data_IF_683995130906
#
_entry.id   IF_683995130906
#
_cell.length_a   1.000
_cell.length_b   1.000
_cell.length_c   1.000
_cell.angle_alpha   90.00
_cell.angle_beta   90.00
_cell.angle_gamma   90.00
#
_symmetry.space_group_name_H-M   'P 1'
#
loop_
_entity.id
_entity.type
_entity.pdbx_description
1 polymer ?
#
# COMPACT_ATOMS: atom_id res chain seq x y z
N UNK A 1 1.44 -2.19 -1.42
CA UNK A 1 1.60 -1.12 -2.07
C UNK A 1 1.98 -1.07 -3.43
N UNK A 2 1.54 0.35 -3.92
CA UNK A 2 1.52 0.64 -5.01
C UNK A 2 2.40 1.64 -5.94
N UNK A 3 3.47 1.63 -6.40
CA UNK A 3 3.93 2.75 -7.28
C UNK A 3 3.10 3.21 -8.66
N UNK A 4 2.94 4.23 -8.56
CA UNK A 4 1.90 5.20 -9.56
C UNK A 4 3.13 6.00 -10.34
N UNK A 5 2.83 5.68 -11.84
CA UNK A 5 3.60 7.13 -12.80
C UNK A 5 3.52 8.11 -12.18
N UNK A 6 4.46 9.23 -12.60
CA UNK A 6 3.97 10.29 -11.85
C UNK A 6 3.02 11.67 -12.83
N UNK A 7 2.51 11.05 -13.83
CA UNK A 7 1.10 11.73 -14.32
C UNK A 7 -0.38 10.96 -14.06
N UNK A 8 -0.22 9.91 -13.10
CA UNK A 8 -1.68 9.30 -12.55
C UNK A 8 -2.77 9.81 -12.37
N UNK A 9 -1.49 10.45 -11.23
CA UNK A 9 -2.69 11.05 -9.92
C UNK A 9 -3.26 12.42 -10.48
N UNK A 10 -2.71 12.71 -11.66
CA UNK A 10 -2.98 14.50 -12.19
C UNK A 10 -4.34 14.35 -12.66
N UNK A 11 -4.59 13.42 -13.22
CA UNK A 11 -6.16 12.74 -13.58
C UNK A 11 -7.56 12.71 -12.60
N UNK A 12 -7.83 13.18 -12.83
CA UNK A 12 -9.36 13.55 -11.78
C UNK A 12 -10.16 12.22 -11.15
N UNK A 13 -10.10 11.58 -12.51
CA UNK A 13 -10.76 9.91 -12.51
C UNK A 13 -9.70 8.92 -12.63
N UNK A 14 -8.79 8.93 -12.27
CA UNK A 14 -7.48 8.40 -11.88
C UNK A 14 -7.14 8.26 -10.00
N UNK A 15 -7.33 9.41 -10.15
CA UNK A 15 -7.44 10.32 -8.36
C UNK A 15 -8.48 9.67 -7.47
N UNK A 16 -9.77 9.88 -7.67
CA UNK A 16 -11.14 9.28 -7.73
C UNK A 16 -10.48 7.67 -7.21
N UNK A 17 -10.24 7.05 -8.46
CA UNK A 17 -10.27 5.69 -8.16
C UNK A 17 -8.67 5.09 -6.96
N UNK A 18 -7.70 5.95 -7.07
CA UNK A 18 -7.10 5.68 -6.21
C UNK A 18 -7.24 5.76 -4.81
N UNK A 19 -7.90 7.07 -4.42
CA UNK A 19 -8.13 7.24 -3.31
C UNK A 19 -9.88 6.03 -2.64
N UNK A 20 -10.47 5.85 -3.50
CA UNK A 20 -11.71 4.50 -2.71
C UNK A 20 -10.40 3.46 -2.56
N UNK A 21 -9.15 3.58 -3.16
CA UNK A 21 -8.06 1.79 -3.02
C UNK A 21 -7.29 1.80 -1.24
N UNK A 22 -7.08 3.41 -1.05
CA UNK A 22 -6.44 3.28 0.11
C UNK A 22 -5.55 4.80 0.19
N UNK A 23 -4.90 5.20 1.17
CA UNK A 23 -4.26 6.47 1.20
C UNK A 23 -3.43 6.79 0.58
N UNK A 24 -3.17 7.92 -0.40
CA UNK A 24 -2.36 8.77 -1.33
C UNK A 24 -1.32 8.93 -0.68
N UNK A 25 -0.15 8.90 -0.54
CA UNK A 25 1.42 9.12 -0.38
C UNK A 25 2.47 9.96 -1.30
N UNK A 26 2.36 11.35 -1.67
CA UNK A 26 3.07 11.84 -2.40
C UNK A 26 4.62 11.78 -1.90
N UNK A 27 5.52 11.38 -2.28
CA UNK A 27 6.85 11.71 -1.97
C UNK A 27 7.27 13.04 -3.37
N UNK A 28 7.37 13.51 -2.20
CA UNK A 28 7.55 15.19 -3.46
C UNK A 28 9.95 15.12 -3.01
N UNK A 29 10.34 15.98 -3.60
CA UNK A 29 11.75 16.39 -3.59
C UNK A 29 12.21 17.90 -4.27
N UNK A 30 12.99 18.23 -3.67
CA UNK A 30 13.49 19.72 -4.49
C UNK A 30 14.00 19.27 -5.80
N UNK A 31 13.39 20.68 -7.23
CA UNK A 31 14.02 19.61 -8.32
C UNK A 31 15.82 19.29 -8.25
N UNK A 32 16.58 19.79 -7.78
CA UNK A 32 17.70 19.84 -7.79
C UNK A 32 18.21 18.16 -7.23
N UNK A 33 17.85 17.62 -5.92
CA UNK A 33 17.11 16.34 -5.93
C UNK A 33 17.02 15.46 -6.79
N UNK A 34 15.67 15.31 -7.24
CA UNK A 34 15.15 14.85 -8.48
C UNK A 34 16.20 14.50 -9.53
N UNK A 35 16.72 16.10 -10.09
CA UNK A 35 17.58 15.30 -11.24
C UNK A 35 19.08 15.00 -10.57
N UNK A 36 19.49 14.75 -9.57
CA UNK A 36 20.71 14.16 -9.21
C UNK A 36 20.32 12.46 -8.78
N UNK A 37 18.90 12.17 -8.77
CA UNK A 37 18.52 10.69 -9.08
C UNK A 37 18.34 10.49 -9.72
N UNK A 38 17.74 11.50 -10.66
CA UNK A 38 17.52 10.49 -12.40
C UNK A 38 18.42 11.10 -13.33
N UNK A 39 19.35 11.51 -13.06
CA UNK A 39 20.43 11.77 -13.83
C UNK A 39 21.34 11.10 -14.41
N UNK A 40 21.71 9.62 -13.48
CA UNK A 40 21.97 8.45 -13.41
C UNK A 40 21.69 7.55 -14.74
N UNK A 41 20.10 8.18 -15.02
CA UNK A 41 19.58 7.24 -15.89
C UNK A 41 18.65 8.11 -17.17
N UNK A 42 19.19 9.15 -17.22
CA UNK A 42 18.22 10.34 -18.00
C UNK A 42 17.87 9.95 -19.41
N UNK A 43 18.68 9.11 -20.43
CA UNK A 43 18.47 8.42 -21.18
C UNK A 43 16.93 7.36 -21.46
N UNK A 44 16.65 6.85 -19.90
CA UNK A 44 15.95 6.07 -19.78
C UNK A 44 14.39 6.71 -19.43
N UNK A 45 14.51 8.34 -19.43
CA UNK A 45 13.87 9.28 -18.99
C UNK A 45 13.00 10.13 -20.15
N UNK A 46 11.75 9.32 -20.85
CA UNK A 46 11.25 10.20 -21.94
C UNK A 46 11.04 11.87 -22.15
N UNK A 47 10.27 11.90 -20.73
CA UNK A 47 9.98 13.51 -20.55
C UNK A 47 11.34 14.04 -19.81
N UNK A 48 12.65 14.03 -19.69
CA UNK A 48 13.81 14.63 -19.71
C UNK A 48 14.78 14.06 -20.92
N UNK A 49 14.95 13.12 -21.68
CA UNK A 49 16.07 12.79 -22.17
C UNK A 49 15.58 13.75 -23.44
N UNK A 50 17.05 14.27 -24.06
CA UNK A 50 17.11 15.19 -25.60
C UNK A 50 16.93 16.47 -25.41
N UNK A 51 16.47 16.67 -23.42
CA UNK A 51 15.79 18.49 -23.51
C UNK A 51 17.27 18.79 -23.17
N UNK A 52 17.74 20.08 -23.95
CA UNK A 52 18.72 20.90 -23.50
C UNK A 52 19.09 21.55 -22.08
N UNK A 53 17.53 21.52 -21.08
CA UNK A 53 18.10 22.06 -19.92
C UNK A 53 16.91 21.23 -18.77
N UNK A 54 17.29 19.59 -18.64
CA UNK A 54 16.49 18.92 -17.94
C UNK A 54 16.76 18.97 -16.54
N UNK A 55 16.80 19.79 -15.70
CA UNK A 55 16.56 20.71 -14.54
C UNK A 55 15.20 21.48 -14.70
N UNK A 56 15.35 22.41 -15.28
CA UNK A 56 14.28 23.63 -15.96
C UNK A 56 12.95 22.52 -15.95
N UNK A 57 13.20 21.57 -17.20
CA UNK A 57 12.19 20.38 -17.35
C UNK A 57 11.47 20.30 -16.36
N UNK A 58 12.21 19.42 -14.96
CA UNK A 58 12.23 18.92 -13.92
C UNK A 58 10.60 20.30 -13.01
N UNK A 59 11.10 21.52 -13.19
CA UNK A 59 10.60 22.22 -12.53
C UNK A 59 9.38 22.59 -12.98
N UNK A 60 9.14 22.60 -14.46
CA UNK A 60 7.91 23.13 -15.80
C UNK A 60 6.79 21.85 -15.01
N UNK A 61 7.50 20.69 -15.02
CA UNK A 61 6.49 19.16 -14.22
C UNK A 61 6.15 19.57 -13.13
N UNK A 62 7.01 19.66 -12.27
CA UNK A 62 6.53 19.78 -10.62
C UNK A 62 5.45 20.96 -10.73
N UNK A 63 5.41 22.29 -11.35
CA UNK A 63 4.84 23.15 -11.16
C UNK A 63 3.16 22.84 -11.96
N UNK A 64 3.08 22.33 -13.17
CA UNK A 64 2.41 22.17 -13.99
C UNK A 64 1.52 20.89 -13.05
N UNK A 65 1.79 19.62 -11.90
CA UNK A 65 1.25 18.94 -11.33
C UNK A 65 1.11 19.20 -9.90
N UNK A 66 1.40 20.35 -9.20
CA UNK A 66 1.63 20.48 -7.93
C UNK A 66 0.23 20.77 -7.73
N UNK A 67 -0.78 21.49 -8.06
CA UNK A 67 -2.52 21.32 -7.64
C UNK A 67 -2.90 20.00 -7.25
N UNK A 68 -2.61 18.89 -8.45
CA UNK A 68 -2.80 17.76 -8.50
C UNK A 68 -2.26 16.95 -7.30
N UNK A 69 -0.38 16.74 -6.94
CA UNK A 69 0.10 16.45 -5.88
C UNK A 69 -0.31 17.05 -4.21
N UNK A 70 -1.05 18.11 -4.36
CA UNK A 70 -1.42 18.20 -3.29
C UNK A 70 -2.79 18.40 -2.67
N UNK A 71 -3.21 17.56 -3.40
CA UNK A 71 -4.32 16.68 -2.93
C UNK A 71 -3.99 14.92 -2.29
N UNK A 72 -2.68 14.61 -2.52
CA UNK A 72 -2.74 13.66 -1.84
C UNK A 72 -2.81 13.69 -0.14
N UNK A 73 -3.04 12.56 0.65
CA UNK A 73 -3.64 12.74 1.82
C UNK A 73 -2.43 12.73 2.92
N UNK A 74 -0.94 12.38 2.46
CA UNK A 74 0.22 12.40 2.54
C UNK A 74 0.91 13.30 1.93
N UNK A 75 2.17 14.43 2.33
CA UNK A 75 2.86 14.45 1.70
C UNK A 75 4.36 14.57 2.10
N UNK A 76 5.30 13.61 2.15
CA UNK A 76 6.47 13.85 2.31
C UNK A 76 7.93 14.60 1.47
N UNK A 77 8.19 15.67 1.71
CA UNK A 77 9.70 16.15 0.84
C UNK A 77 11.00 14.49 2.02
N UNK A 78 11.23 14.25 0.67
CA UNK A 78 12.29 13.10 0.48
C UNK A 78 13.86 13.80 0.59
N UNK A 79 14.15 15.35 -0.30
CA UNK A 79 14.87 15.87 -0.55
C UNK A 79 16.39 15.48 0.05
N UNK A 80 16.34 15.69 1.29
CA UNK A 80 17.05 14.99 2.15
C UNK A 80 17.31 13.71 3.37
N UNK A 81 16.38 13.03 2.93
CA UNK A 81 16.00 11.56 3.11
C UNK A 81 16.55 10.69 2.25
N UNK A 82 17.26 9.28 3.68
CA UNK A 82 17.34 7.95 3.11
C UNK A 82 16.40 7.27 2.70
N UNK A 83 16.48 6.43 1.83
CA UNK A 83 14.87 5.12 1.45
C UNK A 83 14.34 4.96 3.20
N UNK A 84 15.67 4.61 3.88
CA UNK A 84 14.21 3.90 4.98
C UNK A 84 14.03 4.95 5.98
N UNK A 85 14.70 6.05 6.42
CA UNK A 85 13.97 7.42 6.76
C UNK A 85 12.43 7.92 6.20
N UNK A 86 12.54 7.81 4.76
CA UNK A 86 11.37 8.18 4.46
C UNK A 86 10.59 7.28 4.28
N UNK A 87 10.50 5.22 4.43
CA UNK A 87 9.78 4.42 4.94
C UNK A 87 9.28 4.80 6.31
N UNK A 88 10.12 5.11 7.02
CA UNK A 88 9.86 4.98 8.66
C UNK A 88 8.86 6.22 8.53
N UNK A 89 9.03 7.79 8.00
CA UNK A 89 7.83 8.39 8.09
C UNK A 89 6.80 8.53 7.62
N UNK A 90 6.71 8.02 6.04
CA UNK A 90 5.42 7.14 5.74
C UNK A 90 4.72 5.92 6.68
N UNK A 91 5.37 5.25 7.11
CA UNK A 91 4.47 4.17 7.98
C UNK A 91 4.30 5.23 9.17
N UNK A 92 4.76 6.33 10.12
CA UNK A 92 4.26 6.92 11.41
C UNK A 92 3.16 7.91 10.76
N UNK A 93 2.99 7.99 9.71
CA UNK A 93 1.87 9.09 9.24
C UNK A 93 0.53 7.73 8.83
N UNK A 94 0.71 6.78 8.48
CA UNK A 94 0.00 5.64 7.97
C UNK A 94 -0.73 4.94 9.13
N UNK A 95 0.53 4.43 9.91
CA UNK A 95 -0.05 3.66 10.92
C UNK A 95 -1.49 3.88 12.06
N UNK A 96 -1.04 5.34 12.43
CA UNK A 96 -2.84 5.30 13.09
C UNK A 96 -4.23 5.61 12.19
N UNK A 97 -4.05 5.57 10.94
CA UNK A 97 -5.04 5.25 9.49
C UNK A 97 -5.18 3.85 9.87
N UNK A 98 -4.53 2.39 9.94
CA UNK A 98 -4.47 1.40 9.73
C UNK A 98 -5.54 0.72 10.16
N UNK A 99 -6.62 -0.29 9.38
CA UNK A 99 -7.58 -0.68 10.13
C UNK A 99 -7.12 -1.91 11.12
N UNK A 100 -8.05 -2.64 12.16
CA UNK A 100 -7.37 -3.23 13.29
C UNK A 100 -6.92 -4.53 12.68
N UNK A 101 -7.25 -4.85 11.73
CA UNK A 101 -6.97 -6.46 10.99
C UNK A 101 -5.94 -5.75 10.57
N UNK A 102 -5.34 -4.70 9.81
CA UNK A 102 -3.81 -4.91 9.56
C UNK A 102 -2.66 -4.56 10.71
N UNK A 103 -3.28 -3.76 11.87
CA UNK A 103 -2.47 -3.63 12.84
C UNK A 103 -2.30 -4.37 13.86
N UNK A 104 -3.58 -5.77 14.08
CA UNK A 104 -3.43 -7.13 14.26
C UNK A 104 -2.51 -7.90 13.66
N UNK A 105 -2.00 -7.80 12.68
CA UNK A 105 -0.98 -8.65 11.57
C UNK A 105 0.32 -8.02 12.04
N UNK A 106 0.66 -7.10 12.18
CA UNK A 106 1.84 -6.47 12.52
C UNK A 106 2.28 -7.02 14.12
N UNK A 107 0.95 -6.57 15.02
CA UNK A 107 1.85 -6.93 16.36
C UNK A 107 1.64 -8.64 16.69
N UNK A 108 1.41 -9.55 15.65
CA UNK A 108 1.56 -10.99 15.59
C UNK A 108 2.49 -11.28 14.21
N UNK A 109 3.11 -10.60 13.92
CA UNK A 109 3.73 -11.09 12.14
C UNK A 109 4.60 -12.40 12.82
N UNK A 110 6.02 -12.40 13.44
CA UNK A 110 6.47 -13.56 13.83
C UNK A 110 5.58 -14.74 14.08
N UNK A 111 4.47 -14.43 15.30
CA UNK A 111 3.99 -16.06 15.60
C UNK A 111 3.18 -16.65 14.31
N UNK A 112 2.20 -15.19 13.63
CA UNK A 112 1.61 -15.75 12.09
C UNK A 112 2.35 -16.41 11.06
N UNK A 113 3.64 -15.90 10.96
CA UNK A 113 4.99 -16.20 9.65
C UNK A 113 5.04 -17.74 11.03
N UNK A 114 4.76 -17.99 11.53
CA UNK A 114 5.32 -19.27 12.08
C UNK A 114 3.94 -20.28 12.12
N UNK A 115 2.57 -19.81 11.61
CA UNK A 115 1.49 -20.71 11.95
C UNK A 115 0.92 -20.71 10.60
N UNK A 116 1.04 -19.80 9.36
CA UNK A 116 0.43 -19.20 8.77
C UNK A 116 1.28 -19.09 7.13
N UNK A 117 2.64 -19.27 7.30
CA UNK A 117 3.33 -18.94 6.88
C UNK A 117 3.13 -19.62 4.99
N UNK A 118 3.55 -18.96 3.92
CA UNK A 118 2.71 -18.98 2.72
C UNK A 118 1.31 -19.42 2.40
N UNK A 119 0.69 -18.52 3.34
CA UNK A 119 -0.89 -19.14 3.30
C UNK A 119 -1.29 -17.42 3.14
N UNK A 120 -2.49 -17.27 2.64
CA UNK A 120 -3.67 -16.13 2.96
C UNK A 120 -4.23 -16.32 3.86
N UNK A 121 -4.45 -15.73 5.00
CA UNK A 121 -5.50 -15.39 6.71
C UNK A 121 -6.49 -14.64 5.83
N UNK A 122 -7.64 -15.04 6.54
CA UNK A 122 -8.84 -13.77 6.34
C UNK A 122 -8.76 -13.10 7.75
N UNK A 123 -8.37 -11.93 8.16
CA UNK A 123 -8.47 -11.40 9.23
C UNK A 123 -9.75 -10.40 9.85
N UNK A 124 -10.40 -10.56 10.79
CA UNK A 124 -11.59 -9.84 11.16
C UNK A 124 -11.71 -9.23 12.72
N UNK A 125 -11.81 -8.28 13.14
CA UNK A 125 -11.95 -7.84 14.55
C UNK A 125 -10.58 -8.00 15.14
N UNK A 126 -9.65 -8.21 14.74
CA UNK A 126 -8.35 -9.01 14.77
C UNK A 126 -8.06 -10.24 15.51
N UNK A 127 -9.05 -10.86 14.78
CA UNK A 127 -9.29 -12.55 14.68
C UNK A 127 -8.86 -13.51 13.52
N UNK A 128 -8.23 -14.31 12.98
CA UNK A 128 -7.79 -15.20 12.12
C UNK A 128 -9.08 -15.82 12.11
N UNK A 129 -10.11 -15.57 10.93
CA UNK A 129 -11.10 -16.70 10.60
C UNK A 129 -11.70 -17.82 9.64
N UNK A 130 -9.88 -17.72 8.66
CA UNK A 130 -10.26 -18.74 8.33
C UNK A 130 -8.45 -18.48 7.72
N UNK A 131 -8.21 -19.61 6.68
CA UNK A 131 -6.47 -19.29 5.76
C UNK A 131 -7.07 -20.52 4.56
N UNK A 132 -6.13 -20.13 3.79
CA UNK A 132 -5.84 -20.66 2.67
C UNK A 132 -4.98 -20.37 1.68
N UNK A 133 -4.33 -21.38 0.65
CA UNK A 133 -3.15 -21.47 0.35
C UNK A 133 -3.32 -20.36 -1.22
N UNK A 134 -4.54 -19.77 -1.29
CA UNK A 134 -4.43 -18.63 -2.26
C UNK A 134 -5.74 -17.69 -1.44
N UNK A 135 -5.47 -16.76 -1.94
CA UNK A 135 -6.93 -15.54 -1.69
C UNK A 135 -8.01 -15.79 -1.85
N UNK A 136 -8.19 -16.45 -3.02
CA UNK A 136 -9.86 -17.18 -3.37
C UNK A 136 -10.39 -18.37 -2.21
N UNK A 137 -8.98 -19.43 -2.23
CA UNK A 137 -9.65 -20.18 -0.81
C UNK A 137 -9.87 -19.80 0.44
N UNK A 138 -8.59 -18.93 0.95
CA UNK A 138 -9.07 -18.18 1.92
C UNK A 138 -10.10 -17.48 2.37
N UNK A 139 -10.86 -17.05 1.51
CA UNK A 139 -12.38 -15.91 1.32
C UNK A 139 -13.46 -17.32 1.05
N UNK A 140 -13.41 -18.29 0.31
CA UNK A 140 -14.29 -19.29 0.46
C UNK A 140 -14.10 -19.73 1.46
N UNK A 141 -12.80 -20.45 2.27
CA UNK A 141 -13.14 -20.89 3.68
C UNK A 141 -13.65 -19.79 5.16
N UNK A 142 -13.84 -18.72 5.23
CA UNK A 142 -14.25 -17.69 5.52
C UNK A 142 -15.67 -17.65 5.05
N UNK A 143 -15.75 -17.73 4.09
CA UNK A 143 -17.98 -17.75 3.72
C UNK A 143 -18.27 -19.50 3.92
N UNK A 144 -17.56 -20.26 4.53
CA UNK A 144 -17.95 -21.55 4.79
C UNK A 144 -18.33 -22.01 5.82
N UNK A 145 -19.86 -22.27 6.83
CA UNK A 145 -19.77 -22.82 7.95
C UNK A 145 -18.69 -23.73 8.65
N UNK A 146 -18.65 -23.30 9.71
CA UNK A 146 -17.55 -24.33 10.45
C UNK A 146 -18.36 -25.53 10.98
N UNK A 147 -17.55 -26.82 11.00
CA UNK A 147 -18.76 -27.72 11.26
C UNK A 147 -19.11 -27.76 12.74
N UNK A 148 -20.12 -27.21 13.59
CA UNK A 148 -21.08 -27.66 14.11
C UNK A 148 -22.20 -26.71 13.98
N UNK A 149 -23.18 -27.04 14.08
CA UNK A 149 -24.90 -26.73 14.26
C UNK A 149 -25.09 -24.86 13.86
N UNK A 150 -24.77 -24.40 12.56
CA UNK A 150 -25.70 -23.39 12.68
C UNK A 150 -26.21 -22.67 10.67
N UNK A 151 -27.47 -22.39 10.64
CA UNK A 151 -27.92 -21.61 9.51
C UNK A 151 -27.66 -20.32 9.25
N UNK A 152 -26.10 -19.80 9.64
CA UNK A 152 -25.72 -18.69 9.46
C UNK A 152 -24.90 -18.56 8.28
N UNK A 153 -24.63 -19.26 7.49
CA UNK A 153 -23.74 -18.79 6.00
C UNK A 153 -23.90 -17.73 5.16
N UNK A 154 -25.51 -16.69 5.73
CA UNK A 154 -25.67 -16.20 4.64
C UNK A 154 -25.51 -14.35 5.64
N UNK A 155 -25.63 -14.71 6.78
CA UNK A 155 -25.75 -13.77 8.19
C UNK A 155 -23.84 -13.54 7.99
N UNK A 156 -22.86 -14.68 8.29
CA UNK A 156 -21.41 -14.42 8.22
C UNK A 156 -21.39 -13.73 6.90
N UNK A 157 -21.47 -14.22 5.75
CA UNK A 157 -20.93 -13.38 4.46
C UNK A 157 -21.76 -11.85 4.47
N UNK A 158 -22.76 -11.78 5.18
CA UNK A 158 -23.55 -10.37 5.38
C UNK A 158 -22.44 -9.29 6.10
N UNK A 159 -22.00 -10.17 7.10
CA UNK A 159 -20.77 -9.97 8.53
C UNK A 159 -19.84 -9.40 7.69
N UNK A 160 -18.93 -10.46 7.13
CA UNK A 160 -17.52 -10.34 6.22
C UNK A 160 -17.70 -8.94 4.87
N UNK A 161 -18.65 -9.00 5.09
CA UNK A 161 -19.22 -7.81 3.87
C UNK A 161 -19.20 -6.29 4.30
N UNK A 162 -19.91 -6.35 5.77
CA UNK A 162 -20.42 -4.97 6.56
C UNK A 162 -19.47 -4.47 7.26
N UNK A 163 -18.31 -5.53 7.74
CA UNK A 163 -17.32 -5.44 8.19
C UNK A 163 -16.62 -4.38 7.52
N UNK A 164 -15.92 -3.04 8.34
CA UNK A 164 -14.81 -2.18 7.32
C UNK A 164 -13.84 -2.37 8.11
N UNK A 165 -13.10 -3.37 8.86
CA UNK A 165 -12.34 -4.08 9.35
C UNK A 165 -11.74 -5.33 9.42
N UNK A 166 -12.19 -6.25 8.13
CA UNK A 166 -12.12 -7.17 7.46
C UNK A 166 -11.11 -7.32 6.25
N UNK A 167 -9.85 -8.08 6.70
CA UNK A 167 -9.04 -8.12 5.15
C UNK A 167 -8.38 -9.37 4.68
N UNK A 168 -7.78 -9.98 3.69
CA UNK A 168 -7.49 -10.96 3.49
C UNK A 168 -6.11 -10.66 3.33
N UNK A 169 -5.08 -11.34 3.35
CA UNK A 169 -3.15 -11.15 4.00
C UNK A 169 -2.83 -12.01 3.83
N UNK A 170 -1.52 -12.43 2.91
CA UNK A 170 -0.45 -12.80 3.02
C UNK A 170 0.67 -13.36 3.65
N UNK A 171 0.85 -14.10 4.89
CA UNK A 171 1.66 -14.60 5.22
C UNK A 171 3.20 -14.80 5.03
N UNK A 172 4.11 -14.02 4.76
CA UNK A 172 4.99 -14.89 4.93
C UNK A 172 5.86 -15.76 5.64
N UNK A 173 6.79 -16.70 5.13
CA UNK A 173 7.26 -17.57 6.06
C UNK A 173 8.51 -16.88 6.93
N UNK A 174 8.52 -17.67 7.78
CA UNK A 174 9.72 -17.34 8.66
C UNK A 174 11.03 -16.69 7.85
N UNK A 175 11.93 -17.50 7.02
CA UNK A 175 12.70 -17.13 6.74
C UNK A 175 12.68 -16.01 5.55
N UNK A 176 11.34 -15.42 5.33
CA UNK A 176 10.95 -14.31 4.34
C UNK A 176 10.47 -12.95 5.07
N UNK A 177 10.09 -13.52 6.59
CA UNK A 177 9.50 -12.00 7.76
C UNK A 177 10.36 -11.07 7.92
N UNK A 178 11.60 -11.15 7.28
CA UNK A 178 12.46 -10.19 8.15
C UNK A 178 12.77 -9.33 6.70
N UNK A 179 12.38 -9.61 6.11
CA UNK A 179 12.72 -8.26 5.13
C UNK A 179 11.30 -8.12 3.94
N UNK A 180 9.99 -8.89 4.38
CA UNK A 180 8.54 -8.09 3.86
C UNK A 180 8.09 -7.38 4.73
N UNK A 181 7.98 -7.08 5.69
CA UNK A 181 7.87 -5.62 6.65
C UNK A 181 8.66 -4.51 6.70
#
# INVERSE_FOLDING_TARGET
MIATGGGAFVDPQNRARLRVSGPVVCLTAKPQAIFERVGRRLETRPLLHGHANPLSRIRGLLLQRAKAYAQADITIDTTHLSVDEVAERVWAQLSPCLCKSWQYLLDHAGQLSQRYGGKYVVVVDSRIIASGETQLKAYQNACLPRPKHDDGSRRRQARLAATREAGIYYIPLPEESLTAF
#
